data_IF_205360879548
#
_entry.id   IF_205360879548
#
_cell.length_a   1.000
_cell.length_b   1.000
_cell.length_c   1.000
_cell.angle_alpha   90.00
_cell.angle_beta   90.00
_cell.angle_gamma   90.00
#
_symmetry.space_group_name_H-M   'P 1'
#
loop_
_entity.id
_entity.type
_entity.pdbx_description
1 polymer ?
#
# COMPACT_ATOMS: atom_id res chain seq x y z
N UNK A 1 -44.40 -4.39 8.82
CA UNK A 1 -44.02 -6.06 8.14
C UNK A 1 -42.27 -5.83 8.41
N UNK A 2 -41.86 -5.87 9.39
CA UNK A 2 -40.06 -6.17 9.44
C UNK A 2 -39.86 -7.39 8.28
N UNK A 3 -39.27 -7.04 7.24
CA UNK A 3 -38.13 -8.43 6.16
C UNK A 3 -37.44 -8.60 6.76
N UNK A 4 -37.36 -9.70 7.88
CA UNK A 4 -36.50 -10.55 8.54
C UNK A 4 -35.59 -10.75 7.22
N UNK A 5 -33.82 -10.20 7.50
CA UNK A 5 -33.32 -10.01 6.39
C UNK A 5 -32.42 -11.35 6.46
N UNK A 6 -33.14 -13.15 6.08
CA UNK A 6 -32.72 -13.92 6.34
C UNK A 6 -31.44 -14.47 4.90
N UNK A 7 -30.13 -14.26 5.18
CA UNK A 7 -29.29 -14.79 4.70
C UNK A 7 -29.10 -15.83 3.12
N UNK A 8 -29.28 -14.86 2.43
CA UNK A 8 -29.55 -15.37 0.94
C UNK A 8 -27.89 -16.34 0.75
N UNK A 9 -28.43 -18.27 0.47
CA UNK A 9 -27.76 -19.22 -0.08
C UNK A 9 -27.96 -19.29 -1.49
N UNK A 10 -26.83 -19.56 -2.14
CA UNK A 10 -26.50 -20.40 -3.25
C UNK A 10 -26.25 -21.61 -3.24
N UNK A 11 -26.99 -22.50 -3.87
CA UNK A 11 -27.41 -23.57 -3.66
C UNK A 11 -26.36 -24.20 -5.16
N UNK A 12 -25.01 -24.12 -4.64
CA UNK A 12 -23.87 -24.59 -5.16
C UNK A 12 -23.33 -25.61 -4.18
N UNK A 13 -22.63 -26.73 -5.20
CA UNK A 13 -21.68 -28.13 -4.44
C UNK A 13 -20.54 -27.91 -5.07
N UNK A 14 -19.33 -27.91 -3.91
CA UNK A 14 -18.31 -27.48 -4.24
C UNK A 14 -17.19 -28.60 -3.27
N UNK A 15 -16.20 -29.01 -4.24
CA UNK A 15 -15.67 -30.19 -3.66
C UNK A 15 -14.57 -29.68 -3.15
N UNK A 16 -13.76 -29.82 -1.78
CA UNK A 16 -12.75 -29.12 -1.47
C UNK A 16 -11.58 -30.54 -1.01
N UNK A 17 -10.61 -30.65 -1.74
CA UNK A 17 -9.70 -31.86 -1.29
C UNK A 17 -8.82 -31.10 -0.37
N UNK A 18 -8.52 -31.44 0.79
CA UNK A 18 -7.53 -31.07 1.88
C UNK A 18 -6.84 -32.36 2.57
N UNK A 19 -5.53 -32.37 1.57
CA UNK A 19 -4.35 -33.31 2.08
C UNK A 19 -5.33 -34.75 1.66
N UNK A 20 -5.71 -34.71 0.68
CA UNK A 20 -6.32 -35.97 -0.42
C UNK A 20 -7.45 -36.36 -0.01
N UNK A 21 -8.26 -35.61 1.11
CA UNK A 21 -9.49 -35.56 1.61
C UNK A 21 -10.69 -34.66 0.89
N UNK A 22 -11.73 -35.10 0.41
CA UNK A 22 -12.60 -34.40 -0.73
C UNK A 22 -13.48 -34.18 0.88
N UNK A 23 -14.00 -33.26 1.20
CA UNK A 23 -15.45 -32.69 1.48
C UNK A 23 -16.58 -32.17 0.81
N UNK A 24 -17.50 -32.15 0.78
CA UNK A 24 -18.24 -31.32 0.03
C UNK A 24 -19.42 -30.17 0.66
N UNK A 25 -19.04 -29.71 0.45
CA UNK A 25 -19.52 -28.21 0.66
C UNK A 25 -21.15 -27.87 0.32
N UNK A 26 -22.16 -28.11 0.27
CA UNK A 26 -23.66 -28.29 0.07
C UNK A 26 -24.71 -26.40 0.29
N UNK A 27 -23.94 -25.76 0.92
CA UNK A 27 -24.60 -24.33 1.22
C UNK A 27 -23.25 -23.74 1.82
N UNK A 28 -23.01 -22.47 0.69
CA UNK A 28 -22.32 -21.45 0.89
C UNK A 28 -22.66 -20.62 1.34
N UNK A 29 -22.54 -19.90 2.25
CA UNK A 29 -22.92 -19.05 3.49
C UNK A 29 -22.41 -17.68 2.23
N UNK A 30 -23.19 -16.56 2.20
CA UNK A 30 -22.80 -15.22 1.95
C UNK A 30 -21.69 -14.86 2.40
N UNK A 31 -20.63 -16.26 3.00
CA UNK A 31 -19.57 -15.49 3.20
C UNK A 31 -18.73 -14.50 2.58
N UNK A 32 -17.89 -13.80 3.23
CA UNK A 32 -16.80 -12.77 2.30
C UNK A 32 -15.69 -14.18 2.01
N UNK A 33 -16.02 -13.41 0.37
CA UNK A 33 -15.11 -14.65 -0.28
C UNK A 33 -13.97 -14.10 -0.54
N UNK A 34 -12.87 -14.41 0.69
CA UNK A 34 -11.35 -13.26 0.00
C UNK A 34 -10.10 -14.46 -0.15
N UNK A 35 -9.62 -13.89 -1.03
CA UNK A 35 -8.30 -14.94 -1.53
C UNK A 35 -7.29 -13.91 -0.82
N UNK A 36 -6.22 -14.80 0.33
CA UNK A 36 -5.23 -14.25 0.45
C UNK A 36 -4.19 -15.15 0.17
N UNK A 37 -3.43 -14.72 -0.53
CA UNK A 37 -1.87 -15.47 -1.25
C UNK A 37 -0.59 -14.30 -0.90
N UNK A 38 -1.03 -13.38 0.57
CA UNK A 38 0.09 -12.79 0.19
C UNK A 38 1.21 -13.43 1.25
N UNK A 39 2.87 -12.47 0.88
CA UNK A 39 3.60 -12.93 1.45
C UNK A 39 4.07 -14.29 0.86
N UNK A 40 4.23 -14.13 -0.36
CA UNK A 40 4.69 -15.57 -1.00
C UNK A 40 6.29 -15.25 -2.26
N UNK A 41 6.23 -16.41 -2.85
CA UNK A 41 7.28 -15.92 -3.86
C UNK A 41 6.53 -16.72 -5.19
N UNK A 42 5.05 -15.87 -5.61
CA UNK A 42 4.76 -16.03 -6.49
C UNK A 42 5.26 -15.21 -8.01
N UNK A 43 4.87 -15.89 -9.16
CA UNK A 43 5.74 -15.10 -10.47
C UNK A 43 4.76 -15.38 -11.10
N UNK A 44 5.04 -14.77 -12.12
CA UNK A 44 4.27 -14.50 -13.70
C UNK A 44 3.21 -13.61 -13.17
N UNK A 45 1.93 -13.82 -14.02
CA UNK A 45 1.04 -12.69 -14.64
C UNK A 45 -0.16 -12.97 -13.78
N UNK A 46 -0.94 -12.22 -13.40
CA UNK A 46 -1.88 -12.22 -13.01
C UNK A 46 -3.31 -12.38 -13.95
N UNK A 47 -3.67 -13.57 -14.28
CA UNK A 47 -4.44 -14.31 -15.13
C UNK A 47 -6.23 -13.51 -15.45
N UNK A 48 -6.03 -13.23 -16.58
CA UNK A 48 -7.88 -13.02 -16.57
C UNK A 48 -8.49 -13.34 -16.41
N UNK A 49 -8.88 -14.76 -16.51
CA UNK A 49 -9.83 -15.60 -15.56
C UNK A 49 -9.96 -15.51 -13.83
N UNK A 50 -9.23 -14.33 -13.71
CA UNK A 50 -9.83 -13.96 -12.17
C UNK A 50 -10.66 -13.00 -11.99
N UNK A 51 -11.57 -12.56 -13.41
CA UNK A 51 -12.84 -11.56 -13.19
C UNK A 51 -13.53 -12.59 -13.59
N UNK A 52 -13.35 -14.16 -13.20
CA UNK A 52 -15.16 -15.30 -13.27
C UNK A 52 -15.24 -15.34 -11.72
N UNK A 53 -14.46 -14.74 -10.98
CA UNK A 53 -14.94 -14.83 -9.27
C UNK A 53 -15.83 -13.98 -9.00
N UNK A 54 -16.94 -13.34 -9.10
CA UNK A 54 -17.94 -12.41 -9.14
C UNK A 54 -18.25 -11.70 -7.68
N UNK A 55 -18.23 -13.03 -6.82
CA UNK A 55 -18.56 -12.86 -5.32
C UNK A 55 -17.39 -12.43 -4.73
N UNK A 56 -16.19 -12.25 -4.98
CA UNK A 56 -15.08 -12.52 -4.29
C UNK A 56 -15.36 -10.82 -3.70
N UNK A 57 -14.74 -10.63 -2.74
CA UNK A 57 -14.90 -9.43 -1.27
C UNK A 57 -13.75 -8.76 -1.84
N UNK A 58 -12.51 -9.90 -1.04
CA UNK A 58 -11.05 -9.40 -0.84
C UNK A 58 -9.93 -10.42 -1.84
N UNK A 59 -9.16 -9.21 -2.69
CA UNK A 59 -8.06 -10.26 -2.58
C UNK A 59 -6.82 -9.58 -2.61
N UNK A 60 -6.04 -10.01 -1.85
CA UNK A 60 -4.62 -10.15 -1.06
C UNK A 60 -3.70 -10.58 -1.80
N UNK A 61 -2.65 -10.23 -2.90
CA UNK A 61 -1.81 -11.04 -3.85
C UNK A 61 -0.19 -10.46 -3.01
N UNK A 62 -0.76 -9.18 -2.37
CA UNK A 62 0.86 -8.37 -1.85
C UNK A 62 2.09 -9.60 -1.52
N UNK A 63 3.23 -8.92 -1.39
CA UNK A 63 4.13 -9.27 -1.33
C UNK A 63 5.14 -10.50 -1.52
N UNK A 64 4.67 -10.57 -2.86
CA UNK A 64 5.08 -11.59 -3.91
C UNK A 64 6.01 -11.02 -5.03
N UNK A 65 6.04 -11.34 -6.22
CA UNK A 65 7.13 -11.57 -7.38
C UNK A 65 6.25 -11.44 -8.49
N UNK A 66 4.89 -11.62 -8.55
CA UNK A 66 3.79 -11.19 -9.46
C UNK A 66 4.51 -10.22 -10.79
N UNK A 67 4.01 -10.03 -12.07
CA UNK A 67 4.70 -9.01 -13.02
C UNK A 67 3.94 -9.26 -14.06
N UNK A 68 4.13 -8.40 -14.82
CA UNK A 68 3.04 -8.17 -16.49
C UNK A 68 2.01 -6.97 -16.01
N UNK A 69 0.95 -6.54 -17.07
CA UNK A 69 0.38 -5.55 -16.41
C UNK A 69 -0.79 -6.24 -15.71
N UNK A 70 -1.98 -5.34 -15.21
CA UNK A 70 -2.79 -5.62 -14.11
C UNK A 70 -4.21 -6.31 -15.34
N UNK A 71 -4.59 -7.13 -15.04
CA UNK A 71 -6.00 -7.76 -16.47
C UNK A 71 -7.02 -6.87 -15.70
N UNK A 72 -7.44 -6.12 -17.48
CA UNK A 72 -8.88 -5.64 -17.10
C UNK A 72 -9.82 -6.37 -17.00
N UNK A 73 -9.92 -7.36 -16.36
CA UNK A 73 -11.07 -8.78 -15.80
C UNK A 73 -11.00 -8.12 -14.37
N UNK A 74 -10.24 -7.60 -13.55
CA UNK A 74 -10.27 -7.67 -12.20
C UNK A 74 -11.71 -6.39 -12.33
N UNK A 75 -11.82 -5.29 -13.12
CA UNK A 75 -13.24 -4.78 -13.43
C UNK A 75 -14.76 -6.01 -13.23
N UNK A 76 -14.74 -6.82 -13.43
CA UNK A 76 -15.77 -7.73 -13.44
C UNK A 76 -15.76 -8.02 -11.93
N UNK A 77 -14.93 -7.87 -10.71
CA UNK A 77 -15.25 -8.12 -9.55
C UNK A 77 -16.15 -6.93 -8.58
N UNK A 78 -17.57 -7.50 -9.42
CA UNK A 78 -18.30 -6.17 -8.86
C UNK A 78 -18.80 -6.16 -7.48
N UNK A 79 -18.19 -7.27 -6.44
CA UNK A 79 -18.68 -6.70 -5.04
C UNK A 79 -17.21 -6.87 -4.43
N UNK A 80 -16.04 -7.03 -5.05
CA UNK A 80 -14.63 -6.63 -4.27
C UNK A 80 -14.75 -4.95 -3.28
N UNK A 81 -14.71 -5.30 -2.26
CA UNK A 81 -14.23 -4.67 -1.06
C UNK A 81 -12.69 -4.28 -0.72
N UNK A 82 -12.08 -5.23 -0.86
CA UNK A 82 -10.73 -4.97 -0.17
C UNK A 82 -9.73 -5.44 -1.44
N UNK A 83 -8.93 -4.79 -2.21
CA UNK A 83 -7.88 -5.03 -3.37
C UNK A 83 -6.42 -4.63 -3.19
N UNK A 84 -4.99 -5.38 -2.69
CA UNK A 84 -4.00 -5.62 -2.32
C UNK A 84 -3.09 -6.28 -2.81
N UNK A 85 -2.84 -5.20 -4.33
CA UNK A 85 -1.40 -5.97 -5.37
C UNK A 85 -0.07 -5.21 -4.67
N UNK A 86 -0.13 -5.02 -3.70
CA UNK A 86 1.28 -4.47 -3.06
C UNK A 86 2.49 -4.51 -3.06
N UNK A 87 3.66 -4.59 -3.33
CA UNK A 87 5.25 -5.19 -2.49
C UNK A 87 5.08 -6.00 -4.21
N UNK A 88 4.68 -5.99 -5.42
CA UNK A 88 4.97 -6.72 -6.74
C UNK A 88 5.98 -6.01 -7.75
N UNK A 89 6.32 -7.05 -9.20
CA UNK A 89 6.23 -6.16 -9.96
C UNK A 89 5.79 -5.99 -11.08
N UNK A 90 4.84 -5.53 -10.92
CA UNK A 90 3.36 -4.73 -11.68
C UNK A 90 3.66 -3.59 -12.52
N UNK A 91 3.64 -4.02 -13.58
CA UNK A 91 4.32 -2.70 -14.98
C UNK A 91 2.73 -2.22 -15.75
N UNK A 92 2.83 -1.40 -16.34
CA UNK A 92 2.07 -0.46 -17.46
C UNK A 92 0.77 -0.18 -16.45
N UNK A 93 -0.47 0.59 -17.15
CA UNK A 93 -1.59 1.39 -16.55
C UNK A 93 -2.57 0.95 -15.39
N UNK A 94 -2.95 1.19 -14.92
CA UNK A 94 -3.67 0.69 -13.55
C UNK A 94 -5.26 0.63 -14.86
N UNK A 95 -6.05 -0.19 -15.33
CA UNK A 95 -7.12 -0.52 -16.26
C UNK A 95 -8.21 0.78 -15.97
N UNK A 96 -8.93 0.96 -16.48
CA UNK A 96 -9.75 2.22 -16.80
C UNK A 96 -11.19 1.35 -15.78
N UNK A 97 -11.24 0.32 -16.41
CA UNK A 97 -11.95 -0.88 -15.39
C UNK A 97 -12.23 -0.74 -13.89
N UNK A 98 -11.41 -0.91 -13.44
CA UNK A 98 -11.27 -0.82 -12.06
C UNK A 98 -12.12 0.70 -11.32
N UNK A 99 -11.70 1.66 -12.17
CA UNK A 99 -13.13 2.24 -11.43
C UNK A 99 -14.78 1.94 -11.55
N UNK A 100 -15.07 0.71 -12.29
CA UNK A 100 -16.38 0.42 -12.05
C UNK A 100 -16.18 -0.85 -10.57
N UNK A 101 -15.64 -1.20 -9.76
CA UNK A 101 -15.56 -1.76 -8.55
C UNK A 101 -16.47 -0.57 -7.57
N UNK A 102 -17.52 -0.33 -7.58
CA UNK A 102 -18.73 0.65 -6.44
C UNK A 102 -18.42 -0.16 -5.05
N UNK A 103 -18.03 -0.96 -4.94
CA UNK A 103 -17.88 -1.43 -3.58
C UNK A 103 -16.52 -1.24 -2.73
N UNK A 104 -15.42 -0.83 -3.98
CA UNK A 104 -14.07 -0.64 -3.59
C UNK A 104 -14.18 -0.12 -2.18
N UNK A 105 -13.63 -0.42 -0.71
CA UNK A 105 -13.06 0.40 0.01
C UNK A 105 -11.38 0.81 0.21
N UNK A 106 -11.20 -0.42 -0.01
CA UNK A 106 -9.51 -0.49 0.31
C UNK A 106 -8.74 -0.78 -1.08
N UNK A 107 -7.96 0.13 -1.62
CA UNK A 107 -6.67 0.15 -2.53
C UNK A 107 -5.61 -0.24 -1.57
N UNK A 108 -5.00 -0.58 -2.64
CA UNK A 108 -3.34 -1.18 -2.44
C UNK A 108 -2.36 -1.26 -3.12
N UNK A 109 -1.83 -0.17 -4.26
CA UNK A 109 -0.88 -0.76 -5.24
C UNK A 109 0.25 -0.36 -5.73
N UNK A 110 0.97 -0.01 -4.20
CA UNK A 110 2.05 0.52 -3.71
C UNK A 110 3.06 -0.31 -4.15
N UNK A 111 4.48 0.06 -4.18
CA UNK A 111 5.44 -0.80 -4.56
C UNK A 111 5.62 -1.75 -5.67
N UNK A 112 5.23 -0.71 -6.85
CA UNK A 112 5.01 -1.37 -8.19
C UNK A 112 5.83 -0.71 -9.08
N UNK A 113 5.78 -1.17 -10.05
CA UNK A 113 6.27 -0.67 -11.68
C UNK A 113 5.05 -0.04 -12.47
N UNK A 114 3.96 0.34 -11.54
CA UNK A 114 2.93 1.31 -12.34
C UNK A 114 3.30 2.31 -13.13
N UNK A 115 2.46 2.88 -14.23
CA UNK A 115 3.05 3.79 -14.79
C UNK A 115 1.86 4.34 -15.63
N UNK A 116 1.74 5.67 -15.94
CA UNK A 116 0.54 6.66 -16.71
C UNK A 116 -0.29 7.21 -15.11
N UNK A 117 -1.65 7.52 -15.96
CA UNK A 117 -2.24 8.44 -15.15
C UNK A 117 -3.03 7.61 -14.41
N UNK A 118 -3.44 7.68 -13.52
CA UNK A 118 -4.12 7.23 -12.43
C UNK A 118 -5.45 7.36 -12.48
N UNK A 119 -6.41 6.29 -12.95
CA UNK A 119 -7.81 6.63 -12.99
C UNK A 119 -8.66 7.44 -12.33
N UNK A 120 -9.94 8.12 -13.00
CA UNK A 120 -10.35 8.68 -11.81
C UNK A 120 -12.17 8.76 -11.93
N UNK A 121 -12.68 8.63 -10.56
CA UNK A 121 -14.25 8.36 -10.99
C UNK A 121 -14.51 7.80 -9.41
N UNK A 122 -15.63 7.69 -9.45
CA UNK A 122 -16.91 7.00 -8.08
C UNK A 122 -15.52 7.16 -6.46
N UNK A 123 -15.07 5.84 -6.66
CA UNK A 123 -14.43 5.90 -5.08
C UNK A 123 -12.90 5.47 -5.43
N UNK A 124 -12.57 6.12 -6.72
CA UNK A 124 -10.84 5.81 -6.64
C UNK A 124 -10.26 7.19 -6.50
N UNK A 125 -11.42 8.29 -6.39
CA UNK A 125 -10.76 9.49 -6.11
C UNK A 125 -10.81 9.43 -4.60
N UNK A 126 -11.49 8.32 -3.88
CA UNK A 126 -11.23 8.68 -2.58
C UNK A 126 -9.68 7.87 -1.74
N UNK A 127 -8.90 6.95 -2.61
CA UNK A 127 -7.37 6.03 -2.25
C UNK A 127 -6.80 7.07 -2.18
N UNK A 128 -5.94 7.42 -1.10
CA UNK A 128 -4.64 8.44 -0.67
C UNK A 128 -3.58 7.72 -1.55
N UNK A 129 -2.54 8.92 -1.38
CA UNK A 129 -1.13 9.44 -1.69
C UNK A 129 -0.48 7.86 -1.61
N UNK A 130 -0.99 6.66 -0.27
CA UNK A 130 -0.05 5.45 0.59
C UNK A 130 -0.53 4.37 -0.22
N UNK A 131 -2.11 4.46 -1.20
CA UNK A 131 -2.07 3.22 -2.14
C UNK A 131 -1.30 3.31 -3.19
N UNK A 132 -0.38 4.20 -4.14
CA UNK A 132 0.29 4.89 -5.04
C UNK A 132 1.40 4.90 -4.76
N UNK A 133 2.37 5.02 -3.44
CA UNK A 133 3.58 4.93 -3.41
C UNK A 133 4.12 4.29 -3.91
N UNK A 134 5.99 4.67 -4.17
CA UNK A 134 6.50 4.12 -4.92
C UNK A 134 6.69 3.19 -6.19
N UNK A 135 5.21 3.41 -6.85
CA UNK A 135 5.38 3.49 -8.30
C UNK A 135 5.38 5.12 -9.23
N UNK A 136 6.90 5.22 -9.38
CA UNK A 136 7.91 6.21 -9.96
C UNK A 136 7.11 6.78 -11.42
N UNK A 137 6.37 6.07 -12.37
CA UNK A 137 5.58 6.55 -13.14
C UNK A 137 4.28 7.21 -13.35
N UNK A 138 3.79 6.50 -11.96
CA UNK A 138 2.32 7.27 -11.87
C UNK A 138 2.33 8.54 -11.66
N UNK A 139 1.14 9.16 -12.01
CA UNK A 139 0.81 10.51 -12.08
C UNK A 139 -0.40 10.71 -11.95
N UNK A 140 -1.22 12.04 -12.04
CA UNK A 140 -2.34 12.75 -11.60
C UNK A 140 -3.07 12.38 -10.61
N UNK A 141 -3.75 12.69 -9.81
CA UNK A 141 -4.65 12.90 -8.43
C UNK A 141 -4.73 11.34 -8.24
N UNK A 142 -4.48 10.89 -6.85
CA UNK A 142 -4.11 12.05 -5.46
C UNK A 142 -2.26 12.63 -5.95
N UNK A 143 -1.84 12.08 -6.56
CA UNK A 143 -0.11 12.47 -6.86
C UNK A 143 0.00 13.56 -7.24
N UNK A 144 1.52 14.39 -6.62
CA UNK A 144 1.89 15.47 -7.11
C UNK A 144 2.23 15.72 -8.34
N UNK A 145 2.18 14.69 -8.85
CA UNK A 145 2.81 14.80 -10.43
C UNK A 145 2.05 14.99 -11.47
N UNK A 146 1.83 15.68 -12.51
CA UNK A 146 0.62 16.12 -13.33
C UNK A 146 0.71 15.10 -14.50
N UNK A 147 0.21 14.77 -15.08
CA UNK A 147 0.08 13.47 -16.59
C UNK A 147 0.66 14.41 -17.23
N UNK A 148 0.87 15.95 -17.22
CA UNK A 148 1.35 16.27 -18.82
C UNK A 148 2.71 16.28 -19.32
N UNK A 149 2.35 15.51 -20.56
CA UNK A 149 3.63 15.51 -21.26
C UNK A 149 4.61 15.96 -20.97
N UNK A 150 5.83 15.02 -20.55
CA UNK A 150 7.06 15.47 -21.11
C UNK A 150 7.48 15.71 -22.00
N UNK A 151 7.42 17.56 -22.33
CA UNK A 151 8.00 17.57 -23.59
C UNK A 151 9.22 18.25 -22.67
N UNK A 152 10.29 17.72 -22.04
CA UNK A 152 11.57 18.10 -21.86
C UNK A 152 12.41 17.13 -21.88
N UNK A 153 13.33 17.08 -23.21
CA UNK A 153 14.13 15.54 -23.93
C UNK A 153 14.99 15.55 -22.23
N UNK A 154 15.53 14.34 -22.74
CA UNK A 154 16.47 13.67 -21.21
C UNK A 154 17.52 15.23 -21.06
N UNK A 155 17.35 15.60 -20.24
CA UNK A 155 17.92 16.44 -18.95
C UNK A 155 19.57 15.70 -18.95
N UNK A 156 20.21 16.17 -20.37
CA UNK A 156 21.83 16.14 -20.24
C UNK A 156 21.82 17.38 -19.23
N UNK A 157 22.29 16.92 -17.81
CA UNK A 157 22.69 17.91 -16.82
C UNK A 157 23.70 18.28 -17.04
N UNK A 158 23.66 20.04 -17.64
CA UNK A 158 24.87 20.46 -18.06
C UNK A 158 25.37 21.18 -16.36
N UNK A 159 26.62 21.32 -16.32
CA UNK A 159 27.44 21.53 -14.73
C UNK A 159 27.12 22.67 -14.52
N UNK A 160 26.56 23.09 -13.35
CA UNK A 160 26.94 24.11 -12.57
C UNK A 160 25.35 25.71 -12.98
N UNK A 161 24.81 25.85 -12.67
CA UNK A 161 24.40 26.79 -11.31
C UNK A 161 23.64 26.84 -10.42
N UNK A 162 23.86 26.88 -9.22
CA UNK A 162 22.97 26.77 -7.84
C UNK A 162 22.34 28.07 -7.57
N UNK A 163 21.06 28.50 -8.27
CA UNK A 163 20.05 29.14 -7.52
C UNK A 163 18.62 29.16 -7.80
N UNK A 164 17.68 28.36 -7.71
CA UNK A 164 16.56 29.10 -7.15
C UNK A 164 15.64 27.81 -6.74
N UNK A 165 15.71 27.61 -5.25
CA UNK A 165 14.28 26.82 -5.12
C UNK A 165 14.49 25.69 -3.69
N UNK A 166 15.35 25.38 -2.87
CA UNK A 166 15.86 25.32 -1.55
C UNK A 166 16.45 26.27 -0.87
N UNK A 167 15.91 27.02 -0.19
CA UNK A 167 16.86 27.55 0.63
C UNK A 167 16.28 27.91 2.61
N UNK A 168 15.40 26.58 2.68
CA UNK A 168 14.83 25.81 3.50
C UNK A 168 14.94 24.89 4.41
N UNK A 169 15.57 24.06 4.35
CA UNK A 169 16.15 22.87 5.25
C UNK A 169 17.58 22.69 6.13
N UNK A 170 18.74 23.56 5.25
CA UNK A 170 19.92 23.34 5.46
C UNK A 170 20.15 24.26 6.47
N UNK A 171 19.69 25.23 6.65
CA UNK A 171 19.56 25.86 7.78
C UNK A 171 19.50 25.87 9.32
N UNK A 172 17.60 25.06 9.25
CA UNK A 172 16.92 24.61 10.81
C UNK A 172 17.57 23.24 10.22
N UNK A 173 18.25 22.74 9.92
CA UNK A 173 19.41 20.81 10.19
C UNK A 173 20.79 21.83 11.03
N UNK A 174 21.28 22.91 10.20
CA UNK A 174 22.59 23.10 11.00
C UNK A 174 22.54 23.82 12.83
N UNK A 175 21.44 24.82 12.26
CA UNK A 175 20.78 25.19 13.62
C UNK A 175 20.49 24.47 15.16
N UNK A 176 20.21 22.96 14.63
CA UNK A 176 19.90 21.98 15.46
C UNK A 176 21.13 21.11 16.36
N UNK A 177 22.22 21.21 14.58
CA UNK A 177 23.47 20.45 15.16
C UNK A 177 23.97 20.96 16.46
N UNK A 178 23.82 22.66 16.40
CA UNK A 178 24.53 23.03 17.03
C UNK A 178 24.37 23.37 17.95
N UNK A 179 23.37 23.41 18.33
CA UNK A 179 22.51 23.33 20.10
C UNK A 179 22.76 21.76 20.03
N UNK A 180 22.41 20.64 19.96
CA UNK A 180 22.54 19.13 20.44
C UNK A 180 24.45 19.05 20.57
N UNK A 181 25.22 19.86 20.23
CA UNK A 181 27.07 19.56 20.14
C UNK A 181 27.20 20.09 21.38
N UNK A 182 26.69 21.31 22.16
CA UNK A 182 26.64 22.35 22.69
C UNK A 182 26.25 21.75 24.59
N UNK A 183 24.81 21.07 23.96
CA UNK A 183 24.40 20.38 25.60
C UNK A 183 25.18 19.08 25.43
N UNK A 184 25.57 18.01 24.82
CA UNK A 184 26.25 16.95 24.84
C UNK A 184 27.84 16.84 25.51
N UNK A 185 28.51 18.23 25.03
CA UNK A 185 29.69 18.71 26.01
C UNK A 185 30.03 19.12 27.39
N UNK A 186 28.96 20.13 27.55
CA UNK A 186 28.46 20.21 29.02
C UNK A 186 28.42 19.00 29.69
N UNK A 187 27.06 18.31 29.13
CA UNK A 187 26.82 17.06 29.89
C UNK A 187 28.15 16.59 30.40
N UNK A 188 28.77 16.51 28.91
CA UNK A 188 30.05 15.13 29.12
C UNK A 188 31.26 15.76 30.10
N UNK A 189 30.93 17.05 29.74
CA UNK A 189 32.26 17.91 30.99
C UNK A 189 31.44 17.93 32.56
N UNK A 190 30.41 18.05 32.83
CA UNK A 190 29.71 17.61 34.01
C UNK A 190 29.77 16.12 35.19
N UNK A 191 29.56 15.57 33.81
CA UNK A 191 29.89 13.64 34.22
C UNK A 191 31.50 13.44 34.37
N UNK A 192 32.04 14.12 33.62
CA UNK A 192 33.79 13.76 34.09
C UNK A 192 34.10 14.44 35.31
N UNK A 193 33.99 16.13 35.43
CA UNK A 193 34.30 16.32 36.70
C UNK A 193 33.67 15.89 38.09
N UNK A 194 32.19 15.17 37.92
CA UNK A 194 32.11 15.04 38.88
C UNK A 194 32.06 13.31 39.45
N UNK A 195 32.35 12.66 38.40
CA UNK A 195 32.90 11.18 38.44
C UNK A 195 31.65 10.50 38.54
N UNK A 196 30.64 10.76 38.31
CA UNK A 196 28.92 10.08 39.24
C UNK A 196 28.10 10.81 38.27
N UNK A 197 27.15 9.86 37.50
CA UNK A 197 26.19 10.89 36.80
C UNK A 197 25.06 10.87 37.87
N UNK A 198 24.20 12.23 37.99
CA UNK A 198 23.16 12.55 38.92
C UNK A 198 21.60 12.02 38.74
N UNK A 199 21.54 10.45 38.20
CA UNK A 199 20.21 9.98 37.74
C UNK A 199 19.69 8.74 38.06
N UNK A 200 21.02 8.35 39.42
CA UNK A 200 19.82 7.38 40.70
C UNK A 200 19.30 8.10 41.35
N UNK A 201 18.10 7.90 41.02
CA UNK A 201 16.88 7.69 42.25
C UNK A 201 16.48 6.54 42.44
N UNK A 202 16.59 6.58 43.75
CA UNK A 202 16.24 5.58 44.22
C UNK A 202 14.94 5.08 44.41
N UNK A 203 14.71 4.21 43.52
CA UNK A 203 13.22 3.36 43.82
C UNK A 203 12.71 2.79 45.28
N UNK A 204 11.11 3.81 45.95
CA UNK A 204 11.47 2.78 47.02
C UNK A 204 10.47 1.22 46.77
N UNK A 205 11.21 0.45 46.83
CA UNK A 205 10.81 -0.51 47.12
C UNK A 205 9.56 -0.74 48.24
N UNK A 206 8.26 -0.89 48.14
CA UNK A 206 7.53 -1.22 49.01
C UNK A 206 7.29 -2.92 49.24
N UNK A 207 7.74 -3.70 50.42
CA UNK A 207 7.57 -5.29 50.75
C UNK A 207 6.67 -4.98 51.93
N UNK A 208 5.34 -5.47 51.39
CA UNK A 208 4.06 -5.65 52.82
C UNK A 208 3.81 -5.15 53.61
#
# INVERSE_FOLDING_TARGET
MMKEKTAEYYEVRMTITIKGVDFEVTKVLDIFAMIDLSNNQFRGEISENIGELELLKGLNFSHNHLSGHLPEAIGNLSNLEWLDLSSNKLVGRIPEQLVDLTFLEILNLSFNELTGPIPQGKQFNTFGIESYERNLGLCGFPLPNDCANDITPPLILPEGDRSTGVIFEWNIILMDYASGLVAGVAMGYIVFQTGKPQWEYPFPVFIT
#
